data_IF_751821431147
#
_entry.id   IF_751821431147
#
_cell.length_a   1.000
_cell.length_b   1.000
_cell.length_c   1.000
_cell.angle_alpha   90.00
_cell.angle_beta   90.00
_cell.angle_gamma   90.00
#
_symmetry.space_group_name_H-M   'P 1'
#
loop_
_entity.id
_entity.type
_entity.pdbx_description
1 polymer ?
#
# COMPACT_ATOMS: atom_id res chain seq x y z
N UNK A 1 -19.38 6.70 10.90
CA UNK A 1 -18.21 7.10 10.63
C UNK A 1 -17.90 6.53 9.48
N UNK A 2 -16.90 7.38 8.76
CA UNK A 2 -16.74 7.19 7.23
C UNK A 2 -15.52 6.21 7.29
N UNK A 3 -16.05 4.83 6.87
CA UNK A 3 -14.96 4.23 6.94
C UNK A 3 -13.67 4.17 5.65
N UNK A 4 -12.28 3.95 6.49
CA UNK A 4 -11.11 4.48 5.59
C UNK A 4 -11.08 3.69 4.37
N UNK A 5 -10.59 4.27 3.10
CA UNK A 5 -10.37 3.32 1.52
C UNK A 5 -9.50 3.42 1.17
N UNK A 6 -8.91 2.17 1.18
CA UNK A 6 -7.34 1.68 0.90
C UNK A 6 -7.18 1.05 -0.06
N UNK A 7 -6.99 1.26 -1.27
CA UNK A 7 -6.49 0.62 -2.27
C UNK A 7 -5.39 0.29 -2.42
N UNK A 8 -5.03 -1.13 -2.94
CA UNK A 8 -3.93 -2.23 -2.77
C UNK A 8 -3.49 -2.58 -4.01
N UNK A 9 -2.52 -2.46 -4.77
CA UNK A 9 -1.51 -2.52 -6.29
C UNK A 9 -0.77 -3.42 -5.98
N UNK A 10 -1.29 -4.85 -6.53
CA UNK A 10 -1.03 -6.51 -6.25
C UNK A 10 -1.40 -6.85 -5.15
N UNK A 11 -1.86 -7.80 -5.68
CA UNK A 11 -2.36 -8.96 -4.96
C UNK A 11 -1.52 -10.09 -4.79
N UNK A 12 -0.48 -10.07 -4.54
CA UNK A 12 0.75 -11.20 -4.01
C UNK A 12 0.60 -11.54 -2.19
N UNK A 13 1.59 -12.41 -1.99
CA UNK A 13 1.41 -12.59 -1.34
C UNK A 13 1.37 -11.38 0.20
N UNK A 14 1.97 -10.28 -0.18
CA UNK A 14 2.00 -9.39 0.93
C UNK A 14 0.23 -8.30 1.02
N UNK A 15 0.59 -8.20 -0.63
CA UNK A 15 -0.64 -7.23 -0.94
C UNK A 15 -1.88 -7.93 -0.65
N UNK A 16 -1.92 -9.08 -0.75
CA UNK A 16 -3.29 -9.80 -0.56
C UNK A 16 -3.24 -10.27 0.72
N UNK A 17 -2.51 -10.76 1.77
CA UNK A 17 -2.27 -10.21 3.30
C UNK A 17 -3.14 -9.53 3.85
N UNK A 18 -2.04 -7.81 3.21
CA UNK A 18 -2.32 -6.73 3.95
C UNK A 18 -4.10 -6.75 3.35
N UNK A 19 -4.91 -6.33 2.53
CA UNK A 19 -5.93 -6.60 1.76
C UNK A 19 -6.61 -6.95 2.67
N UNK A 20 -7.03 -8.59 2.77
CA UNK A 20 -7.31 -9.34 3.78
C UNK A 20 -7.52 -9.04 5.28
N UNK A 21 -6.40 -8.31 5.75
CA UNK A 21 -6.36 -8.08 7.00
C UNK A 21 -7.17 -6.79 7.30
N UNK A 22 -7.10 -5.91 6.31
CA UNK A 22 -7.99 -4.11 6.14
C UNK A 22 -9.18 -4.30 5.90
N UNK A 23 -9.79 -5.22 5.09
CA UNK A 23 -11.10 -5.70 5.35
C UNK A 23 -11.85 -6.44 6.03
N UNK A 24 -11.01 -6.91 7.13
CA UNK A 24 -11.43 -7.93 8.42
C UNK A 24 -11.31 -6.57 9.74
N UNK A 25 -10.39 -5.54 9.42
CA UNK A 25 -10.82 -4.56 10.17
C UNK A 25 -11.83 -3.29 10.09
N UNK A 26 -12.60 -3.68 8.80
CA UNK A 26 -13.76 -2.90 8.48
C UNK A 26 -13.31 -1.26 7.62
N UNK A 27 -11.95 -1.72 7.15
CA UNK A 27 -11.94 -0.88 5.95
C UNK A 27 -12.52 -1.17 4.75
N UNK A 28 -12.54 -0.16 3.78
CA UNK A 28 -12.73 -0.26 2.22
C UNK A 28 -11.99 -0.45 1.71
N UNK A 29 -11.84 -1.59 1.32
CA UNK A 29 -10.55 -2.01 0.28
C UNK A 29 -10.94 -2.54 -0.86
N UNK A 30 -9.93 -1.79 -2.01
CA UNK A 30 -10.22 -1.92 -3.44
C UNK A 30 -8.56 -2.57 -4.07
N UNK A 31 -8.44 -3.10 -5.25
CA UNK A 31 -7.68 -3.33 -5.57
C UNK A 31 -7.40 -3.79 -7.01
N UNK A 32 -5.86 -3.95 -7.32
CA UNK A 32 -6.04 -3.89 -8.79
C UNK A 32 -4.66 -5.07 -8.67
N UNK A 33 -4.86 -5.82 -10.06
CA UNK A 33 -3.61 -7.02 -9.97
C UNK A 33 -3.00 -6.80 -11.43
N UNK A 34 -2.11 -7.01 -11.79
CA UNK A 34 -1.42 -7.17 -13.28
C UNK A 34 -1.86 -8.77 -14.35
N UNK A 35 -2.69 -9.29 -13.35
CA UNK A 35 -4.01 -10.03 -14.01
C UNK A 35 -5.05 -10.28 -13.27
N UNK A 36 -5.96 -10.53 -13.93
CA UNK A 36 -7.59 -11.29 -13.09
C UNK A 36 -7.05 -12.30 -11.96
N UNK A 37 -6.51 -13.48 -12.40
CA UNK A 37 -6.25 -14.78 -11.31
C UNK A 37 -6.88 -14.69 -9.82
N UNK A 38 -6.63 -13.42 -9.06
CA UNK A 38 -6.92 -13.97 -7.86
C UNK A 38 -8.16 -13.41 -7.28
N UNK A 39 -9.06 -12.24 -8.56
CA UNK A 39 -10.07 -11.79 -8.42
C UNK A 39 -11.47 -12.29 -7.83
N UNK A 40 -11.60 -13.58 -8.22
CA UNK A 40 -12.77 -14.35 -7.68
C UNK A 40 -12.97 -14.98 -6.31
N UNK A 41 -11.41 -15.30 -5.69
CA UNK A 41 -11.58 -15.30 -4.04
C UNK A 41 -11.36 -14.23 -3.62
N UNK A 42 -10.83 -12.84 -4.36
CA UNK A 42 -10.36 -11.41 -3.34
C UNK A 42 -12.26 -10.81 -3.20
N UNK A 43 -12.85 -11.08 -4.49
CA UNK A 43 -13.93 -10.95 -3.67
C UNK A 43 -14.67 -11.14 -2.94
N UNK A 44 -14.59 -12.71 -2.66
CA UNK A 44 -15.39 -13.04 -2.15
C UNK A 44 -14.98 -13.27 -0.72
N UNK A 45 -13.73 -12.69 -0.27
CA UNK A 45 -12.67 -12.09 1.07
C UNK A 45 -13.38 -10.83 1.31
N UNK A 46 -14.15 -10.10 0.04
CA UNK A 46 -14.79 -8.56 0.18
C UNK A 46 -13.95 -7.64 0.20
N UNK A 47 -12.54 -7.79 -0.85
CA UNK A 47 -12.04 -6.83 -1.49
C UNK A 47 -12.88 -6.49 -2.81
N UNK A 48 -12.35 -5.35 -3.29
CA UNK A 48 -13.38 -4.38 -3.93
C UNK A 48 -12.24 -4.90 -5.54
N UNK A 49 -12.07 -5.49 -6.66
CA UNK A 49 -11.20 -5.83 -7.43
C UNK A 49 -11.29 -4.75 -8.50
N UNK A 50 -10.55 -4.07 -9.09
CA UNK A 50 -10.72 -2.70 -10.00
C UNK A 50 -10.23 -3.57 -11.65
N UNK A 51 -10.41 -3.33 -12.33
CA UNK A 51 -9.90 -4.25 -13.81
C UNK A 51 -8.55 -2.97 -14.18
N UNK A 52 -8.66 -2.17 -14.28
CA UNK A 52 -7.58 -1.38 -14.51
C UNK A 52 -7.31 0.04 -13.18
N UNK A 53 -5.94 0.65 -13.23
CA UNK A 53 -5.53 1.66 -12.29
C UNK A 53 -6.32 2.32 -12.42
N UNK A 54 -6.59 2.87 -13.70
CA UNK A 54 -7.64 4.16 -13.71
C UNK A 54 -9.09 4.11 -12.99
N UNK A 55 -9.66 2.75 -13.11
CA UNK A 55 -11.02 2.67 -11.88
C UNK A 55 -10.61 2.49 -10.69
N UNK A 56 -9.32 1.89 -9.93
CA UNK A 56 -8.70 2.07 -9.26
C UNK A 56 -8.71 3.27 -8.66
N UNK A 57 -7.96 4.38 -9.06
CA UNK A 57 -7.83 5.58 -9.10
C UNK A 57 -9.04 6.49 -8.48
N UNK A 58 -10.01 6.02 -9.55
CA UNK A 58 -11.56 6.78 -9.35
C UNK A 58 -12.25 6.51 -7.97
N UNK A 59 -11.82 5.17 -7.31
CA UNK A 59 -12.47 5.24 -6.04
C UNK A 59 -12.11 6.30 -4.91
N UNK A 60 -10.92 6.98 -5.55
CA UNK A 60 -10.38 8.30 -4.44
C UNK A 60 -9.89 7.70 -3.40
N UNK A 61 -9.05 6.61 -3.05
CA UNK A 61 -8.88 6.18 -1.53
C UNK A 61 -7.89 7.18 -0.92
N UNK A 62 -8.36 6.80 0.49
CA UNK A 62 -7.31 7.80 1.46
C UNK A 62 -5.77 7.29 1.34
N UNK A 63 -5.40 5.87 1.35
CA UNK A 63 -3.85 5.54 0.86
C UNK A 63 -4.13 5.11 0.10
N UNK A 64 -3.13 4.37 -0.85
CA UNK A 64 -2.83 4.21 -1.88
C UNK A 64 -1.22 3.55 -1.41
N UNK A 65 -1.88 1.97 -1.51
CA UNK A 65 -0.30 1.12 -1.06
C UNK A 65 0.45 0.17 -2.33
N UNK A 66 1.53 0.77 -2.93
CA UNK A 66 2.50 -0.35 -3.74
C UNK A 66 2.83 -1.83 -3.10
N UNK A 67 2.19 -2.64 -3.61
CA UNK A 67 2.54 -4.33 -3.11
C UNK A 67 3.13 -4.83 -4.50
N UNK A 68 3.47 -4.18 -5.45
CA UNK A 68 3.93 -4.96 -6.84
C UNK A 68 5.12 -5.13 -6.28
N UNK A 69 5.98 -5.65 -7.53
CA UNK A 69 7.46 -5.70 -7.65
C UNK A 69 8.28 -4.52 -7.95
N UNK A 70 9.33 -4.45 -7.32
CA UNK A 70 10.07 -3.46 -7.63
C UNK A 70 10.76 -3.39 -8.67
N UNK A 71 10.60 -3.93 -9.54
CA UNK A 71 11.20 -3.82 -11.36
C UNK A 71 9.56 -3.21 -11.60
N UNK A 72 8.77 -3.15 -11.85
CA UNK A 72 7.01 -2.74 -11.76
C UNK A 72 7.18 -1.54 -11.36
N UNK A 73 7.86 -1.05 -10.53
CA UNK A 73 7.58 -0.33 -9.79
C UNK A 73 7.46 1.72 -11.06
N UNK A 74 8.62 1.26 -11.43
CA UNK A 74 8.47 2.81 -12.82
C UNK A 74 7.19 3.08 -13.38
N UNK A 75 6.95 1.64 -13.97
CA UNK A 75 5.87 1.39 -15.26
C UNK A 75 4.21 1.62 -14.27
N UNK A 76 4.41 1.26 -12.97
CA UNK A 76 2.93 1.71 -12.65
C UNK A 76 3.23 3.28 -11.87
N UNK A 77 3.83 3.45 -11.59
CA UNK A 77 3.75 4.77 -10.97
C UNK A 77 3.65 5.79 -12.13
N UNK A 78 4.49 5.89 -13.35
CA UNK A 78 4.34 6.42 -14.61
C UNK A 78 2.68 6.23 -14.85
N UNK A 79 1.79 5.08 -14.94
CA UNK A 79 0.63 4.82 -15.08
C UNK A 79 -0.58 5.70 -13.75
N UNK A 80 0.01 5.51 -12.41
CA UNK A 80 -0.94 6.14 -11.79
C UNK A 80 -0.72 7.89 -11.61
N UNK A 81 0.41 8.47 -12.34
CA UNK A 81 0.55 9.53 -11.87
C UNK A 81 -0.42 10.60 -12.24
N UNK A 82 -0.78 10.56 -13.38
CA UNK A 82 -2.16 11.10 -13.84
C UNK A 82 -3.10 10.79 -13.66
N UNK A 83 -3.82 10.05 -12.84
CA UNK A 83 -4.55 9.55 -12.63
C UNK A 83 -5.25 10.08 -10.70
N UNK A 84 -4.35 9.80 -10.26
CA UNK A 84 -4.90 9.95 -9.23
C UNK A 84 -4.67 11.20 -8.30
N UNK A 85 -5.55 11.88 -7.55
CA UNK A 85 -5.75 12.68 -6.76
C UNK A 85 -4.52 13.07 -5.63
N UNK A 86 -3.38 13.74 -6.32
CA UNK A 86 -2.66 14.08 -4.75
C UNK A 86 -2.79 14.62 -3.52
N UNK A 87 -3.76 15.60 -3.95
CA UNK A 87 -4.57 16.40 -2.71
C UNK A 87 -4.82 15.57 -1.49
N UNK A 88 -6.01 14.57 -2.23
CA UNK A 88 -6.25 13.31 -1.10
C UNK A 88 -5.59 12.30 -0.84
N UNK A 89 -5.12 11.76 -1.84
CA UNK A 89 -4.57 10.67 -1.66
C UNK A 89 -3.19 10.37 -1.30
N UNK A 90 -2.58 9.62 0.02
CA UNK A 90 -1.36 9.32 0.40
C UNK A 90 -0.51 7.91 -0.29
N UNK A 91 0.37 8.15 -0.90
CA UNK A 91 0.94 6.94 -1.91
C UNK A 91 1.77 6.37 -0.30
N UNK A 92 1.93 5.41 -0.51
CA UNK A 92 2.81 4.05 0.16
C UNK A 92 3.40 3.24 -0.45
N UNK A 93 3.95 2.49 0.11
CA UNK A 93 4.60 0.86 -0.44
C UNK A 93 5.05 0.23 0.44
N UNK A 94 5.72 -0.92 0.32
CA UNK A 94 5.60 -1.95 1.51
C UNK A 94 7.03 -2.95 1.03
N UNK A 95 7.65 -1.86 -0.19
CA UNK A 95 8.77 -2.60 -0.09
C UNK A 95 10.65 -2.35 0.81
N UNK A 96 10.87 -3.74 0.92
CA UNK A 96 12.20 -3.42 1.93
C UNK A 96 13.21 -2.76 1.08
N UNK A 97 13.57 -2.33 0.01
CA UNK A 97 14.89 -1.18 -0.54
C UNK A 97 14.44 0.54 -0.44
N UNK A 98 13.97 1.14 0.57
CA UNK A 98 12.97 2.46 0.80
C UNK A 98 13.72 3.24 -0.50
N UNK A 99 15.53 3.31 -0.03
CA UNK A 99 15.87 4.66 -0.80
C UNK A 99 15.51 4.18 -2.72
N UNK A 100 15.57 3.16 -3.34
CA UNK A 100 15.01 2.83 -4.62
C UNK A 100 13.69 3.23 -4.88
N UNK A 101 12.85 2.48 -3.97
CA UNK A 101 11.39 3.24 -3.91
C UNK A 101 11.37 4.57 -4.37
N UNK A 102 11.50 5.48 -3.27
CA UNK A 102 11.22 7.04 -3.18
C UNK A 102 12.50 7.52 -3.94
N UNK A 103 12.99 7.15 -4.92
CA UNK A 103 13.81 7.61 -6.01
C UNK A 103 13.22 7.97 -7.35
N UNK A 104 13.00 6.46 -7.07
CA UNK A 104 11.27 6.06 -8.49
C UNK A 104 10.24 7.10 -7.96
N UNK A 105 9.83 7.42 -6.75
CA UNK A 105 8.62 7.98 -6.74
C UNK A 105 9.07 9.85 -6.70
N UNK A 106 10.38 9.98 -6.68
CA UNK A 106 10.72 11.41 -6.65
C UNK A 106 10.94 11.77 -7.93
N UNK A 107 11.36 10.91 -9.00
CA UNK A 107 11.68 11.25 -10.22
C UNK A 107 10.79 11.17 -10.46
N UNK A 108 9.17 10.82 -10.62
CA UNK A 108 8.38 10.75 -11.46
C UNK A 108 7.25 12.16 -10.55
N UNK A 109 7.63 12.62 -9.75
CA UNK A 109 7.27 14.02 -9.08
C UNK A 109 5.91 13.58 -7.98
N UNK A 110 5.90 12.49 -7.44
CA UNK A 110 4.99 12.17 -6.38
C UNK A 110 5.28 12.28 -5.19
N UNK A 111 6.53 12.30 -4.49
CA UNK A 111 7.27 12.69 -3.61
C UNK A 111 6.29 13.59 -2.45
N UNK A 112 5.63 13.91 -2.82
CA UNK A 112 4.92 15.47 -2.17
C UNK A 112 3.57 14.37 -1.87
N UNK A 113 3.08 13.02 -2.42
CA UNK A 113 1.90 12.86 -1.13
C UNK A 113 2.20 11.17 -1.13
N UNK A 114 3.75 10.82 -0.96
CA UNK A 114 4.17 9.25 -0.45
C UNK A 114 4.75 9.93 0.80
N UNK A 115 4.45 8.35 1.20
CA UNK A 115 5.58 8.32 2.86
C UNK A 115 5.85 6.56 2.60
N UNK A 116 6.92 6.56 2.97
CA UNK A 116 7.57 5.12 2.58
C UNK A 116 7.18 4.34 3.69
N UNK A 117 7.09 3.13 3.69
CA UNK A 117 6.54 1.96 4.71
C UNK A 117 7.34 0.67 4.41
N UNK A 118 7.42 0.15 5.19
CA UNK A 118 8.19 -1.46 5.47
C UNK A 118 7.99 -2.23 6.32
N UNK A 119 6.61 -3.24 6.38
CA UNK A 119 6.19 -4.27 6.69
C UNK A 119 7.46 -5.31 7.40
N UNK A 120 7.69 -5.48 8.61
CA UNK A 120 9.00 -6.64 8.64
C UNK A 120 8.18 -7.61 8.58
N UNK A 121 7.92 -8.30 7.79
CA UNK A 121 6.80 -9.80 7.58
C UNK A 121 6.94 -10.15 6.57
N UNK A 122 6.30 -11.91 5.90
CA UNK A 122 6.97 -11.99 4.92
C UNK A 122 7.38 -13.51 5.00
N UNK A 123 7.76 -14.67 4.01
CA UNK A 123 7.94 -15.09 3.62
C UNK A 123 8.81 -15.61 2.87
N UNK A 124 9.16 -16.54 1.92
CA UNK A 124 9.82 -17.53 0.72
C UNK A 124 8.31 -18.00 -0.17
N UNK A 125 7.17 -18.06 0.43
CA UNK A 125 6.02 -17.69 -0.47
C UNK A 125 5.76 -16.63 -1.97
N UNK A 126 4.88 -17.00 -2.29
CA UNK A 126 4.16 -16.04 -3.05
C UNK A 126 3.07 -16.36 -3.48
N UNK A 127 2.40 -15.18 -4.40
CA UNK A 127 1.14 -15.28 -4.73
C UNK A 127 0.37 -14.87 -4.32
N UNK A 128 -1.83 -14.86 -4.31
CA UNK A 128 -2.27 -14.51 -4.06
C UNK A 128 -2.70 -15.83 -2.84
N UNK A 129 -2.44 -17.44 -2.92
CA UNK A 129 -2.93 -18.02 -2.83
C UNK A 129 -2.04 -18.41 -1.51
N UNK A 130 -1.23 -17.69 -1.38
CA UNK A 130 -0.19 -17.83 -0.08
C UNK A 130 -0.48 -16.70 0.89
N UNK A 131 -1.05 -15.81 0.42
CA UNK A 131 -1.78 -14.64 1.36
C UNK A 131 -2.62 -15.84 2.34
N UNK A 132 -2.26 -14.67 3.43
CA UNK A 132 -2.91 -14.53 5.03
C UNK A 132 -3.14 -13.58 6.02
N UNK A 133 -3.79 -13.23 6.15
CA UNK A 133 -4.39 -11.61 6.78
C UNK A 133 -3.38 -12.10 8.44
N UNK A 134 -3.27 -13.50 8.74
CA UNK A 134 -2.32 -13.05 9.95
C UNK A 134 -0.86 -13.36 9.64
N UNK A 135 -0.47 -12.87 8.67
CA UNK A 135 1.03 -12.57 8.43
C UNK A 135 1.78 -11.25 8.85
N UNK A 136 0.76 -10.55 9.86
CA UNK A 136 1.25 -9.26 9.85
C UNK A 136 0.52 -9.29 11.42
N UNK A 137 0.25 -10.43 12.00
CA UNK A 137 0.61 -10.48 13.67
C UNK A 137 1.75 -10.41 14.19
N UNK A 138 1.38 -9.28 15.40
CA UNK A 138 2.88 -9.21 15.75
C UNK A 138 4.02 -8.14 14.87
N UNK A 139 3.52 -8.12 13.83
CA UNK A 139 4.70 -6.97 13.15
C UNK A 139 5.21 -5.91 13.16
N UNK A 140 6.13 -5.63 13.04
CA UNK A 140 6.62 -4.11 13.36
C UNK A 140 6.56 -3.76 11.83
N UNK A 141 6.43 -2.54 11.82
CA UNK A 141 6.42 -1.38 10.22
C UNK A 141 7.18 -0.24 10.86
N UNK A 142 8.55 -0.27 9.91
CA UNK A 142 9.08 0.83 9.73
C UNK A 142 8.51 1.81 8.63
N UNK A 143 7.79 3.69 8.95
CA UNK A 143 8.10 4.24 8.32
C UNK A 143 9.17 5.01 7.91
N UNK A 144 9.15 5.46 7.48
CA UNK A 144 10.16 6.86 6.34
C UNK A 144 10.03 7.83 6.48
N UNK A 145 10.41 8.78 6.86
CA UNK A 145 10.08 10.40 6.87
C UNK A 145 11.16 11.36 6.45
N UNK A 146 11.19 12.38 5.95
CA UNK A 146 12.06 13.42 6.09
C UNK A 146 11.41 14.81 5.80
N UNK A 147 11.91 16.10 6.08
CA UNK A 147 11.95 17.42 6.83
C UNK A 147 10.75 17.70 5.45
N UNK A 148 10.47 16.95 4.58
CA UNK A 148 9.06 17.47 3.73
C UNK A 148 7.77 16.81 3.65
N UNK A 149 7.87 15.59 4.76
CA UNK A 149 6.66 15.07 5.05
C UNK A 149 5.38 15.78 5.57
N UNK A 150 4.79 15.82 4.52
CA UNK A 150 3.23 16.39 5.72
C UNK A 150 2.60 15.63 6.98
N UNK A 151 2.64 16.11 8.09
CA UNK A 151 2.03 15.51 9.27
C UNK A 151 0.84 14.68 8.71
N UNK A 152 -0.13 15.16 7.80
CA UNK A 152 -1.44 14.04 7.44
C UNK A 152 -1.46 13.15 6.59
N UNK A 153 -0.17 13.16 5.87
CA UNK A 153 0.17 12.21 5.14
C UNK A 153 0.95 10.97 5.63
N UNK A 154 1.61 11.20 6.99
CA UNK A 154 2.71 9.85 7.95
C UNK A 154 1.26 10.01 8.87
N UNK A 155 0.31 10.72 9.03
CA UNK A 155 -1.12 10.34 10.34
C UNK A 155 -1.80 9.31 9.47
N UNK A 156 -2.41 9.27 7.75
CA UNK A 156 -3.10 8.23 7.44
C UNK A 156 -2.56 7.12 7.34
N UNK A 157 -0.87 7.06 7.07
CA UNK A 157 -0.38 5.77 6.87
C UNK A 157 -0.32 4.79 8.37
N UNK A 158 0.21 5.79 9.26
CA UNK A 158 0.09 5.46 11.09
C UNK A 158 -0.68 4.99 11.27
N UNK A 159 -2.24 5.66 11.01
CA UNK A 159 -3.55 5.35 11.10
C UNK A 159 -3.78 3.68 10.68
N UNK A 160 -3.92 3.65 9.23
CA UNK A 160 -3.49 1.98 8.67
C UNK A 160 -2.68 1.06 9.47
N UNK A 161 -1.83 1.65 9.84
CA UNK A 161 -0.65 0.41 10.45
C UNK A 161 -0.92 0.01 12.11
N UNK A 162 -1.56 0.71 12.53
CA UNK A 162 -1.91 0.97 13.58
C UNK A 162 -2.84 0.78 14.48
N UNK A 163 -3.81 1.20 13.81
CA UNK A 163 -5.45 1.15 14.53
C UNK A 163 -6.05 0.05 13.17
N UNK A 164 -5.83 0.23 12.14
CA UNK A 164 -6.56 -0.60 11.41
C UNK A 164 -5.88 -2.09 11.03
N UNK A 165 -4.28 -2.37 11.12
CA UNK A 165 -3.54 -3.66 11.20
C UNK A 165 -3.30 -3.88 12.71
N UNK A 166 -3.31 -3.28 13.62
CA UNK A 166 -3.56 -3.48 15.00
C UNK A 166 -2.08 -3.49 15.21
N UNK A 167 -1.02 -3.47 14.41
CA UNK A 167 0.40 -3.05 14.25
C UNK A 167 0.86 -2.37 14.83
N UNK A 168 2.78 -2.76 15.49
CA UNK A 168 3.48 -1.54 16.08
C UNK A 168 3.96 -1.35 14.72
N UNK A 169 4.58 0.62 14.79
CA UNK A 169 5.48 1.25 13.80
C UNK A 169 7.07 1.82 14.51
N UNK A 170 7.93 1.79 14.13
CA UNK A 170 8.86 2.67 14.41
C UNK A 170 9.00 3.95 13.33
N UNK A 171 9.23 5.09 13.53
CA UNK A 171 9.55 6.51 12.88
C UNK A 171 11.25 6.14 12.61
N UNK A 172 11.81 6.12 10.87
CA UNK A 172 13.02 6.36 10.76
C UNK A 172 13.18 7.76 9.89
N UNK A 173 14.28 8.12 10.19
CA UNK A 173 14.43 9.54 9.02
C UNK A 173 15.03 8.61 7.86
N UNK A 174 14.79 9.63 6.93
CA UNK A 174 15.38 8.86 5.17
C UNK A 174 16.66 8.94 4.95
N UNK A 175 17.94 9.67 5.74
CA UNK A 175 19.16 10.11 6.05
C UNK A 175 19.27 8.31 6.39
N UNK A 176 18.89 7.64 7.60
CA UNK A 176 19.07 6.39 7.82
C UNK A 176 19.52 5.44 7.65
N UNK A 177 20.32 4.64 6.97
CA UNK A 177 20.35 3.15 6.11
C UNK A 177 19.82 2.62 6.60
#
# INVERSE_FOLDING_TARGET
MVKPRIAIVGLGLIGGSLARRLVNAGCEVTAWNHNDRPYATAEADGIICKPTLAALAETKPNVLVLCNPLKAMPEILGALKPLIDTETTTLTDVGSVKGMVRDQVKAIGLDGCYVGAHPMAGNELSGWEASDPTLYDDALWAITVDEHTEYRRFRAVADMIVNRCGNRLIVLDDATP
#
